data_IF_996963299066
#
_entry.id   IF_996963299066
#
_cell.length_a   1.000
_cell.length_b   1.000
_cell.length_c   1.000
_cell.angle_alpha   90.00
_cell.angle_beta   90.00
_cell.angle_gamma   90.00
#
_symmetry.space_group_name_H-M   'P 1'
#
loop_
_entity.id
_entity.type
_entity.pdbx_description
1 polymer ?
#
# COMPACT_ATOMS: atom_id res chain seq x y z
N UNK A 1 8.57 4.14 -10.50
CA UNK A 1 8.82 4.33 -9.07
C UNK A 1 7.83 3.57 -8.19
N UNK A 2 8.33 2.49 -6.92
CA UNK A 2 7.78 2.07 -5.82
C UNK A 2 7.82 2.46 -4.47
N UNK A 3 6.98 1.98 -3.74
CA UNK A 3 7.21 2.58 -2.30
C UNK A 3 6.00 1.64 -1.33
N UNK A 4 6.12 1.83 -0.27
CA UNK A 4 5.86 0.58 0.84
C UNK A 4 4.82 0.96 1.86
N UNK A 5 3.85 0.98 2.28
CA UNK A 5 2.74 1.74 2.80
C UNK A 5 2.60 0.43 4.01
N UNK A 6 2.66 0.58 4.80
CA UNK A 6 2.45 0.10 6.50
C UNK A 6 1.50 0.79 7.13
N UNK A 7 0.61 0.09 7.66
CA UNK A 7 -0.37 1.01 8.97
C UNK A 7 -0.72 -0.70 10.11
N UNK A 8 -0.66 0.33 11.44
CA UNK A 8 -0.93 -0.53 12.58
C UNK A 8 -2.11 -0.27 13.51
N UNK A 9 -3.17 -0.83 13.46
CA UNK A 9 -4.13 -0.62 14.45
C UNK A 9 -3.95 -0.23 15.13
N UNK A 10 -4.53 0.49 16.29
CA UNK A 10 -4.22 1.39 17.86
C UNK A 10 -5.75 0.50 18.70
N UNK A 11 -6.61 -0.37 17.96
CA UNK A 11 -8.25 -0.22 17.89
C UNK A 11 -8.37 -1.71 17.67
N UNK A 12 -9.15 -2.75 18.50
CA UNK A 12 -10.06 -3.93 18.31
C UNK A 12 -10.80 -3.54 17.79
N UNK A 13 -11.68 -2.83 17.20
CA UNK A 13 -12.61 -2.10 16.67
C UNK A 13 -12.44 -2.87 15.18
N UNK A 14 -13.20 -3.93 14.88
CA UNK A 14 -12.72 -4.57 14.02
C UNK A 14 -13.97 -3.83 12.90
N UNK A 15 -14.84 -3.25 12.84
CA UNK A 15 -15.72 -2.41 11.84
C UNK A 15 -14.94 -1.35 11.90
N UNK A 16 -14.20 -0.54 12.56
CA UNK A 16 -13.28 0.78 12.23
C UNK A 16 -12.27 0.16 11.10
N UNK A 17 -11.44 -1.06 12.00
CA UNK A 17 -10.74 -1.09 11.54
C UNK A 17 -10.24 -1.41 9.65
N UNK A 18 -11.49 -2.28 9.43
CA UNK A 18 -12.42 -2.83 7.90
C UNK A 18 -12.51 -0.98 7.33
N UNK A 19 -13.24 -0.36 7.78
CA UNK A 19 -13.22 1.03 7.34
C UNK A 19 -11.93 1.75 6.80
N UNK A 20 -11.09 1.81 7.86
CA UNK A 20 -10.26 2.25 7.94
C UNK A 20 -9.12 1.59 6.58
N UNK A 21 -8.94 0.03 6.51
CA UNK A 21 -8.73 -0.67 5.16
C UNK A 21 -9.66 -0.31 3.63
N UNK A 22 -10.16 -0.18 3.88
CA UNK A 22 -10.99 0.08 2.71
C UNK A 22 -10.86 1.36 1.99
N UNK A 23 -10.79 2.98 2.74
CA UNK A 23 -10.20 3.91 2.42
C UNK A 23 -8.71 4.33 2.11
N UNK A 24 -8.16 3.14 2.83
CA UNK A 24 -6.40 2.91 2.08
C UNK A 24 -6.32 2.21 1.23
N UNK A 25 -6.61 0.98 1.12
CA UNK A 25 -6.92 0.90 -0.16
C UNK A 25 -7.29 1.28 -1.93
N UNK A 26 -8.73 1.97 -1.02
CA UNK A 26 -9.28 2.71 -2.60
C UNK A 26 -8.72 3.94 -2.76
N UNK A 27 -7.43 4.44 -1.96
CA UNK A 27 -6.60 5.61 -2.06
C UNK A 27 -6.06 5.50 -3.23
N UNK A 28 -5.44 3.85 -3.34
CA UNK A 28 -4.55 3.47 -4.23
C UNK A 28 -4.74 2.43 -5.45
N UNK A 29 -6.20 2.00 -5.46
CA UNK A 29 -7.10 0.97 -6.07
C UNK A 29 -6.82 1.15 -8.00
N UNK A 30 -6.33 2.66 -8.32
CA UNK A 30 -5.85 2.92 -9.65
C UNK A 30 -4.85 2.62 -9.94
N UNK A 31 -3.77 2.14 -9.09
CA UNK A 31 -2.65 1.64 -9.29
C UNK A 31 -2.21 0.28 -9.25
N UNK A 32 -0.88 -0.10 -9.74
CA UNK A 32 -0.59 -1.30 -9.43
C UNK A 32 -0.37 -1.63 -7.74
N UNK A 33 -0.42 -2.82 -7.38
CA UNK A 33 0.39 -2.64 -6.19
C UNK A 33 -0.08 -4.55 -5.44
N UNK A 34 0.46 -5.01 -4.37
CA UNK A 34 1.01 -6.05 -3.98
C UNK A 34 1.05 -6.19 -2.64
N UNK A 35 0.10 -7.30 -2.05
CA UNK A 35 -0.17 -6.93 -0.43
C UNK A 35 1.02 -8.10 -0.28
N UNK A 36 1.71 -7.16 0.28
CA UNK A 36 2.81 -8.03 1.17
C UNK A 36 2.96 -8.78 2.60
N UNK A 37 1.98 -8.36 3.25
CA UNK A 37 1.62 -8.38 4.66
C UNK A 37 -0.19 -7.92 5.19
N UNK A 38 -0.66 -7.96 6.07
CA UNK A 38 -2.12 -8.36 5.87
C UNK A 38 -2.39 -6.63 6.08
N UNK A 39 -1.29 -5.66 6.17
CA UNK A 39 -1.85 -4.27 6.15
C UNK A 39 -0.32 -3.83 5.54
N UNK A 40 0.11 -4.23 5.00
CA UNK A 40 1.06 -3.70 4.28
C UNK A 40 1.26 -3.90 2.56
N UNK A 41 1.67 -3.30 1.83
CA UNK A 41 1.29 -2.90 0.46
C UNK A 41 2.45 -2.24 -0.57
N UNK A 42 2.92 -2.81 -1.46
CA UNK A 42 3.81 -2.33 -2.28
C UNK A 42 3.23 -1.62 -3.11
N UNK A 43 3.47 -0.29 -3.49
CA UNK A 43 2.33 0.28 -4.88
C UNK A 43 3.28 0.87 -5.87
N UNK A 44 3.17 0.82 -6.87
CA UNK A 44 3.82 1.28 -8.36
C UNK A 44 3.07 2.22 -8.46
N UNK A 45 4.03 3.14 -8.72
CA UNK A 45 3.42 4.60 -9.39
C UNK A 45 4.54 5.21 -10.60
N UNK A 46 3.96 5.65 -11.50
CA UNK A 46 4.87 6.35 -12.53
C UNK A 46 5.38 7.94 -12.14
N UNK A 47 5.01 8.59 -11.31
CA UNK A 47 5.38 10.27 -11.01
C UNK A 47 5.10 10.07 -9.45
N UNK A 48 6.14 11.39 -9.19
CA UNK A 48 6.01 11.53 -7.72
C UNK A 48 5.06 12.43 -7.27
N UNK A 49 4.51 13.29 -8.26
CA UNK A 49 2.83 13.52 -8.22
C UNK A 49 1.43 12.25 -7.83
N UNK A 50 1.95 11.16 -8.27
CA UNK A 50 1.07 10.46 -7.97
C UNK A 50 1.02 9.44 -6.95
N UNK A 51 2.42 9.24 -6.35
CA UNK A 51 2.65 8.83 -4.99
C UNK A 51 2.56 9.88 -4.00
N UNK A 52 2.76 11.55 -3.96
CA UNK A 52 1.96 12.14 -3.11
C UNK A 52 0.72 12.41 -3.13
N UNK A 53 0.03 12.24 -4.09
CA UNK A 53 -1.34 11.65 -4.30
C UNK A 53 -1.68 10.85 -3.30
N UNK A 54 -1.22 9.74 -3.17
CA UNK A 54 -1.74 8.43 -2.57
C UNK A 54 -1.40 8.57 -1.22
N UNK A 55 -0.15 9.36 -0.92
CA UNK A 55 0.32 9.76 0.39
C UNK A 55 -0.63 10.45 1.29
N UNK A 56 -0.82 11.80 -0.02
CA UNK A 56 -1.87 12.60 0.93
C UNK A 56 -3.32 11.94 1.41
N UNK A 57 -4.07 11.04 0.31
CA UNK A 57 -5.45 10.48 0.76
C UNK A 57 -4.93 9.45 1.75
N UNK A 58 -4.11 8.44 2.03
CA UNK A 58 -4.07 7.74 3.09
C UNK A 58 -3.84 8.76 4.31
N UNK A 59 -3.17 9.66 4.28
CA UNK A 59 -2.70 10.64 5.60
C UNK A 59 -4.08 11.16 6.03
N UNK A 60 -5.05 11.61 4.99
CA UNK A 60 -6.57 11.83 5.03
C UNK A 60 -7.17 11.10 5.58
N UNK A 61 -7.22 9.57 5.43
CA UNK A 61 -7.96 8.58 5.94
C UNK A 61 -7.75 8.42 7.39
N UNK A 62 -6.29 7.96 7.62
CA UNK A 62 -5.69 8.16 9.11
C UNK A 62 -5.95 8.99 10.01
N UNK A 63 -6.19 10.76 9.39
CA UNK A 63 -6.51 11.52 10.16
C UNK A 63 -7.95 11.85 10.95
N UNK A 64 -8.62 11.45 9.87
CA UNK A 64 -10.19 11.47 10.46
C UNK A 64 -10.74 10.73 11.21
N UNK A 65 -9.63 9.68 11.69
CA UNK A 65 -9.94 9.27 13.24
C UNK A 65 -8.04 8.85 13.31
N UNK A 66 -7.42 9.25 14.44
CA UNK A 66 -6.66 9.54 14.95
C UNK A 66 -6.06 8.34 15.92
N UNK A 67 -7.29 7.86 16.10
CA UNK A 67 -7.07 6.72 17.21
C UNK A 67 -7.51 5.45 17.12
N UNK A 68 -7.66 5.07 15.21
CA UNK A 68 -7.83 4.04 14.79
C UNK A 68 -6.31 3.65 14.68
N UNK A 69 -5.52 3.68 13.79
CA UNK A 69 -4.27 3.65 13.20
C UNK A 69 -2.98 4.62 13.50
N UNK A 70 -2.03 4.07 13.25
CA UNK A 70 -0.55 5.15 12.80
C UNK A 70 -0.23 4.59 11.57
N UNK A 71 0.19 5.11 10.46
CA UNK A 71 1.18 4.53 9.44
C UNK A 71 2.61 5.15 9.12
N UNK A 72 3.15 4.03 8.25
CA UNK A 72 4.63 4.50 7.40
C UNK A 72 4.24 4.77 6.20
N UNK A 73 5.06 5.03 5.67
CA UNK A 73 5.31 5.54 4.23
C UNK A 73 6.68 5.39 3.77
N UNK A 74 7.39 4.48 3.15
CA UNK A 74 8.57 4.89 2.46
C UNK A 74 8.61 5.88 1.87
N UNK A 75 10.01 6.45 1.45
CA UNK A 75 10.08 7.49 0.35
C UNK A 75 9.97 6.45 -1.21
N UNK A 76 9.85 7.30 -2.31
CA UNK A 76 9.75 6.55 -3.50
C UNK A 76 11.24 6.15 -3.91
N UNK A 77 10.79 4.35 -4.37
CA UNK A 77 12.43 3.95 -4.10
C UNK A 77 12.11 4.00 -6.26
N UNK A 78 13.33 4.84 -6.86
CA UNK A 78 12.97 4.51 -8.10
C UNK A 78 13.76 3.22 -8.74
N UNK A 79 14.36 2.77 -8.02
CA UNK A 79 14.68 0.79 -8.42
C UNK A 79 14.11 -0.04 -7.71
N UNK A 80 13.41 -0.47 -8.03
CA UNK A 80 12.51 -1.92 -7.55
C UNK A 80 12.97 -3.02 -7.16
N UNK A 81 14.27 -2.91 -6.36
CA UNK A 81 15.19 -3.56 -5.51
C UNK A 81 14.43 -3.57 -4.24
N UNK A 82 14.15 -4.66 -3.72
CA UNK A 82 13.65 -5.23 -2.49
C UNK A 82 14.63 -6.22 -1.91
N UNK A 83 15.06 -6.02 -0.43
CA UNK A 83 16.29 -6.44 0.14
C UNK A 83 15.12 -6.73 1.61
N UNK A 84 14.83 -8.00 1.48
CA UNK A 84 14.33 -8.75 2.33
C UNK A 84 14.19 -10.65 2.27
N UNK A 85 13.43 -11.32 2.76
CA UNK A 85 12.72 -12.52 2.32
C UNK A 85 11.39 -12.69 2.51
N UNK A 86 10.62 -12.96 1.54
CA UNK A 86 9.32 -13.37 1.24
C UNK A 86 9.11 -14.46 0.59
N UNK A 87 8.08 -15.00 1.03
CA UNK A 87 7.69 -16.57 0.30
C UNK A 87 7.48 -16.34 -0.75
N UNK A 88 7.72 -17.42 -2.03
CA UNK A 88 8.06 -17.58 -3.40
C UNK A 88 6.38 -16.84 -3.97
N UNK A 89 5.84 -17.03 -3.24
CA UNK A 89 4.34 -16.74 -4.13
C UNK A 89 4.30 -14.76 -3.71
N UNK A 90 4.73 -14.46 -2.93
CA UNK A 90 4.73 -13.23 -2.72
C UNK A 90 5.69 -12.27 -4.01
N UNK A 91 6.66 -12.97 -3.98
CA UNK A 91 7.51 -12.72 -4.96
C UNK A 91 6.97 -12.46 -6.62
N UNK A 92 6.21 -13.23 -6.63
CA UNK A 92 5.78 -13.57 -7.91
C UNK A 92 4.74 -12.30 -8.69
N UNK A 93 3.96 -11.65 -7.22
CA UNK A 93 3.14 -10.66 -7.32
C UNK A 93 4.05 -9.59 -7.17
N UNK A 94 5.01 -9.41 -6.46
CA UNK A 94 5.74 -7.75 -6.38
C UNK A 94 6.56 -8.05 -8.05
N UNK A 95 7.17 -9.25 -8.81
CA UNK A 95 7.56 -8.83 -10.01
C UNK A 95 6.69 -8.25 -10.67
N UNK A 96 4.98 -9.08 -10.79
CA UNK A 96 4.27 -8.09 -11.83
C UNK A 96 3.73 -7.00 -11.46
N UNK A 97 4.14 -6.65 -10.24
CA UNK A 97 3.24 -5.28 -10.06
C UNK A 97 5.30 -3.88 -10.53
N UNK A 98 6.00 -4.61 -10.36
CA UNK A 98 6.98 -4.06 -10.99
C UNK A 98 6.95 -4.27 -12.43
N UNK A 99 6.90 -5.29 -13.33
CA UNK A 99 6.70 -5.76 -14.79
C UNK A 99 5.49 -4.44 -15.32
N UNK A 100 4.50 -4.27 -14.20
CA UNK A 100 3.33 -3.57 -15.11
C UNK A 100 2.63 -4.47 -15.79
N UNK A 101 2.36 -5.58 -15.50
CA UNK A 101 1.55 -6.70 -15.55
C UNK A 101 0.02 -6.09 -15.09
N UNK A 102 -1.00 -6.32 -16.09
CA UNK A 102 -2.59 -6.19 -15.24
C UNK A 102 -2.50 -7.73 -14.98
N UNK A 103 -3.69 -7.25 -13.35
CA UNK A 103 -4.21 -8.86 -13.49
C UNK A 103 -5.56 -8.82 -14.03
N UNK A 104 -5.42 -9.92 -15.32
CA UNK A 104 -6.52 -10.11 -16.03
C UNK A 104 -7.47 -11.34 -15.28
N UNK A 105 -7.51 -11.58 -13.83
CA UNK A 105 -8.24 -12.45 -13.01
C UNK A 105 -8.81 -11.60 -11.85
N UNK A 106 -10.16 -10.96 -12.92
CA UNK A 106 -10.83 -10.64 -11.91
C UNK A 106 -12.83 -11.42 -12.35
#
# INVERSE_FOLDING_TARGET
MHFLIHWRNKTDNSSKNSRLTLEIVSAFSGFKFAKIFESTFVISVDTKDQYDKVYSKVLDAVKADPKVANFVVTPPMPESSYKGWLPKSVWSELNRVSRGESDDSV
#
